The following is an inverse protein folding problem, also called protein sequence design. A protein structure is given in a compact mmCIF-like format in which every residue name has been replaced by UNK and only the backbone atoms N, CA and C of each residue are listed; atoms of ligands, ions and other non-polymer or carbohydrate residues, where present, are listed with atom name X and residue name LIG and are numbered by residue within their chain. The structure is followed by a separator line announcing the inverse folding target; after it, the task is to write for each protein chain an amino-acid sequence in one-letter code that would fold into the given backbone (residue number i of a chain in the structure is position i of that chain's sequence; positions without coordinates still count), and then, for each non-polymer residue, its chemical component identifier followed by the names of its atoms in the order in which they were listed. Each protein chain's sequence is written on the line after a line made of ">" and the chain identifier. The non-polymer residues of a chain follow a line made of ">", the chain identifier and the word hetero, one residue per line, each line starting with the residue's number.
data_IF_640385261737
#
_entry.id   IF_640385261737
#
_cell.length_a   1.000
_cell.length_b   1.000
_cell.length_c   1.000
_cell.angle_alpha   90.00
_cell.angle_beta   90.00
_cell.angle_gamma   90.00
#
_symmetry.space_group_name_H-M   'P 1'
#
loop_
_entity.id
_entity.type
_entity.pdbx_description
1 polymer ?
#
# COMPACT_ATOMS: atom_id res chain seq x y z
N UNK A 1 -8.20 -20.02 -6.44
CA UNK A 1 -8.40 -19.10 -5.51
C UNK A 1 -8.37 -17.53 -6.13
N UNK A 2 -9.32 -16.32 -5.88
CA UNK A 2 -9.91 -15.05 -6.06
C UNK A 2 -8.66 -14.39 -5.99
N UNK A 3 -8.27 -13.91 -6.82
CA UNK A 3 -7.55 -12.92 -6.89
C UNK A 3 -7.58 -11.34 -5.98
N UNK A 4 -6.28 -11.37 -4.96
CA UNK A 4 -6.75 -9.83 -4.20
C UNK A 4 -5.64 -9.02 -4.31
N UNK A 5 -6.60 -7.65 -3.73
CA UNK A 5 -5.98 -6.37 -4.56
C UNK A 5 -5.52 -5.94 -3.10
N UNK A 6 -4.38 -5.11 -2.73
CA UNK A 6 -4.45 -3.92 -1.52
C UNK A 6 -4.22 -2.68 -2.07
N UNK A 7 -4.74 -1.71 -2.00
CA UNK A 7 -4.54 -0.64 -1.61
C UNK A 7 -4.30 -0.23 -0.18
N UNK A 8 -3.17 0.47 -0.21
CA UNK A 8 -2.73 0.76 0.87
C UNK A 8 -2.27 2.44 1.54
N UNK A 9 -2.90 3.46 1.81
CA UNK A 9 -1.72 4.79 1.79
C UNK A 9 -0.74 4.43 2.90
N UNK A 10 0.16 4.71 3.00
CA UNK A 10 1.70 4.86 3.90
C UNK A 10 1.06 5.79 5.23
N UNK A 11 1.74 5.34 5.96
CA UNK A 11 1.72 6.16 7.36
C UNK A 11 2.93 6.49 8.22
N UNK A 12 2.73 6.88 9.10
CA UNK A 12 3.91 6.83 10.02
C UNK A 12 4.21 5.87 10.75
N UNK A 13 3.53 4.87 11.19
CA UNK A 13 3.44 3.69 11.85
C UNK A 13 3.91 2.72 10.69
N UNK A 14 3.83 3.02 9.74
CA UNK A 14 4.56 1.97 8.36
C UNK A 14 5.82 2.25 8.24
N UNK A 15 6.78 1.23 7.51
CA UNK A 15 6.19 -0.37 7.41
C UNK A 15 6.25 -0.90 8.54
N UNK A 16 7.05 -0.50 9.84
CA UNK A 16 7.06 -1.24 10.83
C UNK A 16 7.14 -0.07 12.05
N UNK A 17 6.92 -0.13 13.23
CA UNK A 17 7.03 0.59 13.96
C UNK A 17 7.43 -0.01 15.67
N UNK A 18 8.04 0.08 16.47
CA UNK A 18 8.71 -0.52 17.76
C UNK A 18 8.36 -2.24 17.33
N UNK A 19 9.34 -2.36 16.64
CA UNK A 19 9.89 -3.50 15.78
C UNK A 19 8.25 -4.60 15.63
N UNK A 20 7.37 -4.24 15.59
CA UNK A 20 5.89 -4.58 15.30
C UNK A 20 5.45 -4.30 13.54
N UNK A 21 4.31 -5.20 12.79
CA UNK A 21 4.22 -4.81 11.85
C UNK A 21 3.24 -3.26 11.79
N UNK A 22 3.67 -1.95 10.42
CA UNK A 22 2.53 -1.23 10.48
C UNK A 22 1.45 -1.96 9.74
N UNK A 23 0.52 -1.28 10.18
CA UNK A 23 -1.07 -1.62 9.46
C UNK A 23 -1.01 -2.34 8.12
N UNK A 24 -0.14 -1.45 6.72
CA UNK A 24 -0.20 -2.16 5.79
C UNK A 24 0.70 -3.50 5.92
N UNK A 25 1.72 -3.72 6.28
CA UNK A 25 2.70 -5.05 6.35
C UNK A 25 2.00 -5.90 6.95
N UNK A 26 1.20 -5.72 7.92
CA UNK A 26 0.11 -6.57 8.74
C UNK A 26 -1.24 -7.06 8.00
N UNK A 27 -1.74 -6.17 7.29
CA UNK A 27 -2.69 -6.53 6.20
C UNK A 27 -1.85 -7.75 5.21
N UNK A 28 -1.14 -7.77 4.68
CA UNK A 28 -0.23 -7.55 3.65
C UNK A 28 -0.04 -9.48 4.14
N UNK A 29 0.94 -9.82 5.75
CA UNK A 29 0.75 -10.74 6.14
C UNK A 29 -0.04 -11.70 6.51
N UNK A 30 -1.11 -10.88 6.32
CA UNK A 30 -2.32 -12.13 6.89
C UNK A 30 -3.49 -12.12 5.72
N UNK A 31 -3.29 -11.49 4.67
CA UNK A 31 -4.13 -11.66 3.50
C UNK A 31 -3.25 -12.21 1.88
N UNK A 32 -2.00 -11.62 2.38
CA UNK A 32 -1.01 -12.14 1.12
C UNK A 32 -1.85 -11.97 -0.51
N UNK A 33 -2.20 -10.56 -0.86
CA UNK A 33 -2.28 -10.13 -1.56
C UNK A 33 -1.75 -9.98 -3.21
N UNK A 34 -2.33 -10.67 -4.00
CA UNK A 34 -1.45 -11.03 -5.77
C UNK A 34 -0.97 -9.29 -5.84
N UNK A 35 -1.43 -8.34 -5.48
CA UNK A 35 -0.91 -6.79 -5.78
C UNK A 35 -1.27 -5.84 -5.06
N UNK A 36 -0.41 -5.01 -4.67
CA UNK A 36 -0.35 -3.95 -3.74
C UNK A 36 0.01 -2.72 -4.31
N UNK A 37 -0.95 -1.91 -4.30
CA UNK A 37 -0.76 -0.21 -4.53
C UNK A 37 -0.43 0.10 -3.20
N UNK A 38 0.82 0.91 -3.20
CA UNK A 38 0.79 1.62 -2.21
C UNK A 38 1.05 3.58 -2.42
N UNK A 39 0.08 3.95 -1.80
CA UNK A 39 -0.05 5.15 -1.86
C UNK A 39 0.50 6.30 -1.24
N UNK A 40 1.34 6.87 -1.33
CA UNK A 40 2.78 7.85 -0.69
C UNK A 40 2.23 9.45 -0.36
N UNK A 41 1.36 10.23 0.34
CA UNK A 41 2.06 11.77 -0.06
C UNK A 41 2.71 12.03 0.12
N UNK A 42 3.62 13.68 -0.49
CA UNK A 42 4.91 14.15 -0.42
C UNK A 42 6.07 13.44 0.42
N UNK A 43 5.43 13.80 1.89
CA UNK A 43 5.99 13.79 3.04
C UNK A 43 6.30 11.84 3.33
N UNK A 44 4.98 11.06 2.72
CA UNK A 44 5.86 9.55 3.34
C UNK A 44 6.38 9.57 1.79
N UNK A 45 7.27 9.67 0.94
CA UNK A 45 8.01 9.24 0.12
C UNK A 45 9.33 8.76 0.46
N UNK A 46 9.75 9.76 1.57
CA UNK A 46 10.64 9.17 2.49
C UNK A 46 11.01 7.64 2.65
N UNK A 47 10.06 7.04 3.45
CA UNK A 47 9.67 5.55 3.40
C UNK A 47 9.20 4.76 2.32
N UNK A 48 9.30 5.02 1.27
CA UNK A 48 9.12 4.28 0.07
C UNK A 48 9.87 3.57 -0.25
N UNK A 49 11.46 3.49 -0.11
CA UNK A 49 12.27 2.31 0.07
C UNK A 49 12.35 1.27 0.72
N UNK A 50 12.39 2.11 2.18
CA UNK A 50 11.98 0.73 3.32
C UNK A 50 10.34 0.08 3.26
N UNK A 51 9.63 0.64 2.63
CA UNK A 51 8.35 0.32 2.57
C UNK A 51 7.97 -1.26 1.42
N UNK A 52 8.71 -0.85 0.72
CA UNK A 52 9.19 -2.04 -0.54
C UNK A 52 9.79 -2.94 0.50
N UNK A 53 10.83 -3.03 0.55
CA UNK A 53 11.62 -3.96 1.26
C UNK A 53 11.55 -4.59 2.05
N UNK A 54 10.13 -4.33 3.40
CA UNK A 54 9.18 -4.82 4.18
C UNK A 54 8.83 -5.79 3.45
N UNK A 55 7.86 -5.31 2.44
CA UNK A 55 7.23 -6.51 1.62
C UNK A 55 7.72 -7.01 1.01
N UNK A 56 8.68 -7.12 0.18
CA UNK A 56 9.35 -7.98 -0.42
C UNK A 56 10.11 -8.98 0.32
N UNK A 57 10.89 -8.57 1.66
CA UNK A 57 11.60 -9.76 2.59
C UNK A 57 9.87 -10.78 3.01
N UNK A 58 9.00 -10.42 3.31
CA UNK A 58 7.60 -10.78 3.84
C UNK A 58 7.31 -11.70 2.90
N UNK A 59 7.14 -11.38 1.64
CA UNK A 59 7.27 -12.63 0.43
C UNK A 59 7.71 -13.37 0.03
N UNK A 60 9.63 -12.99 -0.41
CA UNK A 60 10.56 -13.89 -0.47
C UNK A 60 10.28 -15.02 1.14
N UNK A 61 10.07 -14.53 2.36
CA UNK A 61 9.81 -15.46 3.20
C UNK A 61 9.02 -16.52 3.19
N UNK A 62 7.77 -16.81 2.25
CA UNK A 62 6.54 -17.02 1.99
C UNK A 62 6.99 -17.73 1.11
N UNK A 63 7.58 -17.53 -0.42
CA UNK A 63 7.88 -18.07 -1.14
C UNK A 63 6.77 -17.40 -2.20
N UNK A 64 6.24 -16.61 -2.06
CA UNK A 64 5.16 -15.96 -3.36
C UNK A 64 5.39 -15.12 -3.49
N UNK A 65 4.99 -14.49 -4.89
CA UNK A 65 5.18 -13.31 -5.77
C UNK A 65 3.61 -12.64 -5.54
N UNK A 66 4.58 -11.16 -5.61
CA UNK A 66 3.71 -9.94 -5.65
C UNK A 66 3.77 -9.02 -6.88
N UNK A 67 3.19 -8.41 -7.19
CA UNK A 67 3.18 -7.01 -7.71
C UNK A 67 2.52 -5.62 -7.17
N UNK A 68 4.05 -4.58 -7.02
CA UNK A 68 3.64 -3.79 -6.36
C UNK A 68 3.75 -2.54 -7.24
N UNK A 69 2.35 -1.58 -7.44
CA UNK A 69 2.46 -0.58 -7.66
C UNK A 69 2.36 0.45 -6.79
N UNK A 70 2.92 2.21 -7.32
CA UNK A 70 3.41 3.32 -6.28
C UNK A 70 2.87 4.31 -7.10
N UNK A 71 1.99 4.64 -6.25
CA UNK A 71 1.21 6.18 -6.60
C UNK A 71 1.44 7.09 -5.97
N UNK A 72 2.41 8.47 -5.79
CA UNK A 72 2.53 9.25 -5.57
C UNK A 72 1.53 10.32 -5.39
N UNK A 73 1.00 10.81 -3.77
CA UNK A 73 0.45 12.04 -4.13
C UNK A 73 0.37 12.95 -4.04
N UNK A 74 -0.61 13.81 -4.22
CA UNK A 74 0.10 15.58 -4.69
C UNK A 74 -0.30 16.57 -3.15
N UNK A 75 -1.07 14.99 -2.35
CA UNK A 75 -1.10 15.79 -1.26
C UNK A 75 0.24 16.10 0.17
N UNK A 76 0.40 17.24 0.37
CA UNK A 76 1.63 17.33 1.27
C UNK A 76 1.38 17.05 2.54
N UNK A 77 0.32 17.40 3.66
CA UNK A 77 -0.67 16.97 4.73
C UNK A 77 -1.69 16.43 4.89
N UNK A 78 -1.62 15.21 5.91
CA UNK A 78 -2.55 14.25 5.77
C UNK A 78 -4.08 14.98 6.90
N UNK A 79 -3.77 16.56 7.29
CA UNK A 79 -4.65 17.36 7.68
C UNK A 79 -5.93 17.37 7.70
N UNK A 80 -6.18 16.94 6.24
CA UNK A 80 -8.02 17.09 5.59
C UNK A 80 -8.20 15.96 4.77
N UNK A 81 -9.28 15.53 5.60
CA UNK A 81 -10.26 13.86 5.55
C UNK A 81 -10.65 14.36 4.11
N UNK A 82 -11.05 15.47 3.43
CA UNK A 82 -11.74 15.65 2.17
C UNK A 82 -10.63 15.37 0.93
N UNK A 83 -9.06 15.98 1.20
CA UNK A 83 -8.67 15.82 0.69
C UNK A 83 -8.43 14.30 -0.38
N UNK A 84 -8.29 13.29 0.98
CA UNK A 84 -8.34 11.88 0.43
C UNK A 84 -9.59 10.85 -0.10
N UNK A 85 -10.91 11.81 0.42
CA UNK A 85 -11.71 11.64 -0.86
C UNK A 85 -11.62 11.63 -2.05
N UNK A 86 -11.24 12.71 -2.04
CA UNK A 86 -11.19 13.37 -3.96
C UNK A 86 -9.90 13.07 -4.57
N UNK A 87 -8.79 12.38 -4.23
CA UNK A 87 -7.67 11.65 -4.61
C UNK A 87 -8.17 10.08 -4.44
N UNK A 88 -8.80 9.43 -3.52
CA UNK A 88 -8.73 8.04 -3.20
C UNK A 88 -9.66 7.61 -4.77
N UNK A 89 -11.16 8.27 -4.65
CA UNK A 89 -11.92 7.21 -5.81
C UNK A 89 -11.72 7.47 -6.87
N UNK A 90 -10.73 8.76 -7.56
CA UNK A 90 -10.30 8.17 -8.92
C UNK A 90 -9.23 7.60 -9.43
N UNK A 91 -8.58 7.02 -7.95
CA UNK A 91 -7.44 5.77 -7.96
C UNK A 91 -8.09 4.59 -7.36
N UNK A 92 -8.92 4.43 -6.42
CA UNK A 92 -10.14 3.39 -6.49
C UNK A 92 -10.67 2.72 -7.96
N UNK A 93 -11.47 3.51 -8.05
CA UNK A 93 -11.51 2.97 -9.51
C UNK A 93 -11.01 2.81 -10.78
N UNK A 94 -9.29 3.29 -10.88
CA UNK A 94 -8.83 3.13 -11.78
C UNK A 94 -8.19 1.64 -11.32
N UNK A 95 -7.88 1.23 -10.25
CA UNK A 95 -7.88 0.23 -9.49
C UNK A 95 -8.65 -1.00 -9.85
N UNK A 96 -9.84 -1.30 -9.85
CA UNK A 96 -11.00 -1.56 -9.82
C UNK A 96 -11.10 -2.34 -11.08
N UNK A 97 -10.62 -0.98 -12.48
CA UNK A 97 -10.87 -1.39 -13.73
C UNK A 97 -9.34 -1.91 -14.35
N UNK A 98 -8.45 -1.87 -13.18
CA UNK A 98 -7.41 -2.98 -13.68
C UNK A 98 -7.45 -4.19 -13.47
N UNK A 99 -8.37 -4.32 -12.36
CA UNK A 99 -8.25 -5.56 -11.86
C UNK A 99 -9.98 -6.40 -12.08
N UNK A 100 -10.12 -6.56 -12.96
CA UNK A 100 -11.91 -6.88 -13.23
C UNK A 100 -11.67 -8.40 -12.74
N UNK A 101 -11.05 -9.30 -12.37
CA UNK A 101 -11.34 -10.22 -12.22
C UNK A 101 -11.03 -10.29 -10.41
N UNK A 102 -11.00 -9.51 -9.13
CA UNK A 102 -10.91 -9.20 -7.62
C UNK A 102 -12.11 -8.86 -7.26
#
# INVERSE_FOLDING_TARGET
>A
MNKKVLFSPIGDSDPVRDSYDGSMLHIARYYLPNKIYLYFTKQMLKKKSETIQAINKLYDSKKIDVAIDVIEGAAEFAHSYDVFHNEFDPILNKIVKENPEC
#
